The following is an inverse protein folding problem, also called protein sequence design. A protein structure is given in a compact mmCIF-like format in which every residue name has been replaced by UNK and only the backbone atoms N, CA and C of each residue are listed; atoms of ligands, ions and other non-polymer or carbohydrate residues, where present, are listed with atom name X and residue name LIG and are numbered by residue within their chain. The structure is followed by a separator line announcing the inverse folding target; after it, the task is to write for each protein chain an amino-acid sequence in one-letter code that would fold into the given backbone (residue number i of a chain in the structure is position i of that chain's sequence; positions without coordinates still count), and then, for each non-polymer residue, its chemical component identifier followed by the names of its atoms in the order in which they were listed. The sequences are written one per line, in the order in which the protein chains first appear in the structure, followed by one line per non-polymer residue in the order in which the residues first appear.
data_IF_964988636389
#
_entry.id   IF_964988636389
#
_cell.length_a   1.000
_cell.length_b   1.000
_cell.length_c   1.000
_cell.angle_alpha   90.00
_cell.angle_beta   90.00
_cell.angle_gamma   90.00
#
_symmetry.space_group_name_H-M   'P 1'
#
loop_
_entity.id
_entity.type
_entity.pdbx_description
1 polymer ?
#
# COMPACT_ATOMS: atom_id res chain seq x y z
N UNK A 1 18.61 37.58 -25.27
CA UNK A 1 19.27 36.33 -25.07
C UNK A 1 18.69 35.43 -24.96
N UNK A 2 17.62 34.33 -25.92
CA UNK A 2 16.92 33.49 -25.48
C UNK A 2 17.77 32.08 -24.95
N UNK A 3 17.56 31.34 -23.87
CA UNK A 3 17.85 29.85 -24.19
C UNK A 3 16.56 28.95 -24.16
N UNK A 4 15.84 27.91 -24.78
CA UNK A 4 15.21 27.41 -25.00
C UNK A 4 15.59 25.87 -23.80
N UNK A 5 14.68 26.05 -23.23
CA UNK A 5 14.72 24.53 -22.33
C UNK A 5 13.63 23.65 -22.94
N UNK A 6 14.40 22.64 -23.77
CA UNK A 6 13.51 22.11 -23.96
C UNK A 6 13.40 20.51 -23.68
N UNK A 7 11.31 20.61 -22.88
CA UNK A 7 11.08 19.53 -22.09
C UNK A 7 11.09 18.59 -23.25
N UNK A 8 11.81 17.35 -22.61
CA UNK A 8 11.52 15.85 -22.98
C UNK A 8 10.61 15.48 -22.26
N UNK A 9 9.46 15.36 -22.95
CA UNK A 9 8.56 14.39 -22.30
C UNK A 9 8.44 12.69 -22.57
N UNK A 10 9.32 12.07 -21.59
CA UNK A 10 9.06 10.67 -21.27
C UNK A 10 7.96 10.24 -21.00
N UNK A 11 7.74 9.84 -22.24
CA UNK A 11 5.90 9.05 -21.58
C UNK A 11 6.53 8.03 -20.27
N UNK A 12 5.95 7.79 -19.53
CA UNK A 12 6.04 6.71 -18.46
C UNK A 12 4.97 6.64 -18.30
N UNK A 13 4.35 5.25 -18.58
CA UNK A 13 3.32 4.78 -18.43
C UNK A 13 3.52 3.89 -16.85
N UNK A 14 2.99 4.85 -16.29
CA UNK A 14 3.01 4.36 -14.74
C UNK A 14 1.68 3.53 -14.88
N UNK A 15 2.36 2.20 -14.56
CA UNK A 15 0.85 1.01 -14.22
C UNK A 15 0.40 1.43 -12.54
N UNK A 16 -0.76 1.94 -12.65
CA UNK A 16 -1.90 2.27 -11.41
C UNK A 16 -2.34 0.80 -10.93
N UNK A 17 -1.69 0.78 -9.90
CA UNK A 17 -2.16 -0.87 -9.09
C UNK A 17 -3.12 -0.18 -8.60
N UNK A 18 -4.27 -1.27 -7.82
CA UNK A 18 -5.65 -0.78 -7.74
C UNK A 18 -6.32 -2.04 -7.18
N UNK A 19 -6.59 -1.58 -5.91
CA UNK A 19 -7.22 -2.45 -4.51
C UNK A 19 -8.76 -2.12 -4.64
N UNK A 20 -9.57 -3.38 -4.92
CA UNK A 20 -10.50 -3.63 -4.58
C UNK A 20 -11.02 -5.28 -4.23
N UNK A 21 -12.70 -5.13 -3.19
CA UNK A 21 -13.39 -6.37 -2.85
C UNK A 21 -14.58 -6.51 -3.02
N UNK A 22 -15.41 -7.28 -3.20
CA UNK A 22 -17.19 -7.36 -3.87
C UNK A 22 -17.42 -8.12 -2.88
N UNK A 23 -18.38 -8.19 -1.93
CA UNK A 23 -19.54 -9.22 -1.86
C UNK A 23 -20.80 -9.19 -2.23
N UNK A 24 -21.84 -10.39 -2.13
CA UNK A 24 -22.96 -10.29 -3.18
C UNK A 24 -24.14 -10.32 -1.76
N UNK A 25 -25.16 -9.48 -2.66
CA UNK A 25 -26.63 -9.69 -2.23
C UNK A 25 -26.94 -10.47 -1.78
N UNK A 26 -27.49 -10.52 -0.60
CA UNK A 26 -28.17 -12.04 -0.51
C UNK A 26 -29.51 -12.23 -0.93
N UNK A 27 -29.92 -12.86 -1.63
CA UNK A 27 -31.34 -13.37 -1.54
C UNK A 27 -31.61 -14.94 -0.70
N UNK A 28 -33.00 -14.35 0.28
CA UNK A 28 -33.75 -15.68 0.12
C UNK A 28 -34.50 -16.03 -0.57
N UNK A 29 -35.35 -17.26 -0.74
CA UNK A 29 -35.93 -18.16 -1.27
C UNK A 29 -35.85 -19.26 -1.81
N UNK A 30 -36.27 -19.85 -1.27
CA UNK A 30 -36.88 -21.60 -1.94
C UNK A 30 -36.12 -22.12 -3.02
N UNK A 31 -36.24 -23.31 -3.07
CA UNK A 31 -36.07 -24.44 -4.00
C UNK A 31 -36.65 -24.23 -4.75
N UNK A 32 -36.33 -24.67 -5.69
CA UNK A 32 -36.84 -25.74 -7.29
C UNK A 32 -36.21 -25.76 -7.82
N UNK A 33 -36.19 -27.68 -8.03
CA UNK A 33 -35.47 -28.29 -9.19
C UNK A 33 -36.14 -28.51 -10.32
N UNK A 34 -35.05 -27.80 -11.44
CA UNK A 34 -35.23 -28.11 -12.97
C UNK A 34 -34.14 -28.59 -13.37
N UNK A 35 -34.34 -29.98 -14.10
CA UNK A 35 -33.56 -30.65 -14.64
C UNK A 35 -32.89 -30.49 -16.07
N UNK A 36 -31.10 -30.39 -16.37
CA UNK A 36 -30.40 -30.39 -17.94
C UNK A 36 -31.27 -30.13 -19.42
N UNK A 37 -30.74 -29.12 -19.84
CA UNK A 37 -31.13 -28.87 -21.17
C UNK A 37 -29.06 -28.79 -21.83
N UNK A 38 -28.43 -29.20 -22.14
CA UNK A 38 -27.51 -29.11 -23.01
C UNK A 38 -27.68 -28.07 -24.30
N UNK A 39 -26.44 -27.07 -24.37
CA UNK A 39 -26.29 -26.30 -25.44
C UNK A 39 -24.58 -26.53 -25.90
N UNK A 40 -24.49 -26.64 -26.63
CA UNK A 40 -23.37 -26.67 -27.48
C UNK A 40 -22.24 -25.26 -27.11
N UNK A 41 -21.51 -25.35 -26.65
CA UNK A 41 -20.29 -23.83 -27.18
C UNK A 41 -19.08 -24.73 -28.26
N UNK A 42 -18.69 -23.47 -29.29
CA UNK A 42 -17.91 -24.19 -29.71
C UNK A 42 -16.23 -24.08 -28.83
N UNK A 43 -15.26 -24.84 -29.81
CA UNK A 43 -14.05 -25.75 -29.21
C UNK A 43 -13.25 -24.18 -29.45
N UNK A 44 -11.95 -23.68 -28.70
CA UNK A 44 -11.42 -22.60 -29.11
C UNK A 44 -10.01 -23.24 -30.04
N UNK A 45 -10.03 -22.34 -31.03
CA UNK A 45 -8.81 -22.39 -31.73
C UNK A 45 -7.59 -22.30 -31.20
N UNK A 46 -6.54 -23.62 -31.50
CA UNK A 46 -5.31 -23.85 -30.87
C UNK A 46 -4.64 -22.85 -32.05
N UNK A 47 -3.52 -21.57 -30.97
CA UNK A 47 -2.39 -20.94 -31.75
C UNK A 47 -0.94 -21.18 -31.02
N UNK A 48 -0.61 -22.55 -31.74
CA UNK A 48 0.70 -22.46 -31.44
C UNK A 48 1.44 -21.69 -31.06
N UNK A 49 2.41 -21.33 -29.94
CA UNK A 49 3.72 -20.62 -29.69
C UNK A 49 4.43 -21.94 -29.97
N UNK A 50 5.89 -21.69 -30.23
CA UNK A 50 7.15 -21.78 -30.75
C UNK A 50 7.90 -22.52 -29.45
N UNK A 51 8.22 -23.78 -29.66
CA UNK A 51 9.40 -24.28 -28.69
C UNK A 51 10.22 -23.72 -29.02
N UNK A 52 11.32 -23.02 -27.86
CA UNK A 52 12.40 -22.87 -27.75
C UNK A 52 13.05 -23.71 -26.51
N UNK A 53 13.59 -25.28 -26.99
CA UNK A 53 14.03 -25.95 -26.25
C UNK A 53 15.59 -25.34 -25.71
N UNK A 54 15.99 -25.15 -24.83
CA UNK A 54 17.57 -25.40 -24.55
C UNK A 54 17.83 -25.19 -23.11
N UNK A 55 18.05 -26.97 -23.34
CA UNK A 55 18.79 -27.59 -22.13
C UNK A 55 19.89 -26.75 -20.95
N UNK A 56 19.48 -27.62 -19.42
CA UNK A 56 19.88 -27.80 -18.10
C UNK A 56 21.21 -27.96 -18.65
N UNK A 57 22.05 -27.20 -17.78
CA UNK A 57 23.50 -27.68 -17.13
C UNK A 57 23.26 -27.51 -15.48
N UNK A 58 23.38 -28.73 -15.22
CA UNK A 58 23.77 -29.06 -13.68
C UNK A 58 25.18 -28.55 -12.90
N UNK A 59 25.59 -27.58 -12.62
CA UNK A 59 26.60 -27.57 -11.96
C UNK A 59 26.96 -26.84 -10.80
N UNK A 60 27.22 -26.81 -9.56
CA UNK A 60 27.96 -26.78 -8.31
C UNK A 60 27.47 -25.90 -7.75
N UNK A 61 27.08 -25.98 -6.20
CA UNK A 61 26.85 -25.27 -5.74
C UNK A 61 28.26 -24.65 -5.18
N UNK A 62 28.14 -23.06 -4.99
CA UNK A 62 28.78 -22.53 -4.28
C UNK A 62 28.43 -21.68 -2.78
N UNK A 63 29.35 -21.73 -1.95
CA UNK A 63 29.35 -21.02 -0.64
C UNK A 63 29.24 -19.46 -0.21
N UNK A 64 28.35 -19.28 -0.17
CA UNK A 64 28.01 -17.50 0.21
C UNK A 64 29.45 -16.94 0.73
N UNK A 65 30.19 -16.86 0.74
CA UNK A 65 31.36 -16.01 0.90
C UNK A 65 30.89 -14.86 2.21
N UNK A 66 30.96 -15.63 3.71
CA UNK A 66 30.22 -14.36 4.61
C UNK A 66 31.56 -12.81 4.57
N UNK A 67 32.23 -12.13 3.57
CA UNK A 67 33.35 -11.10 3.70
C UNK A 67 32.66 -10.15 1.90
N UNK A 68 31.86 -9.56 2.31
CA UNK A 68 31.47 -8.37 1.99
C UNK A 68 31.72 -7.13 2.76
N UNK A 69 32.72 -6.35 2.76
CA UNK A 69 32.56 -5.10 3.99
C UNK A 69 30.49 -4.44 3.97
N UNK A 70 30.18 -4.11 4.80
CA UNK A 70 29.12 -3.18 4.73
C UNK A 70 28.61 -2.12 4.05
N UNK A 71 28.65 -2.18 3.34
CA UNK A 71 28.68 -0.87 2.20
C UNK A 71 27.75 -0.04 3.44
N UNK A 72 27.81 0.80 4.26
CA UNK A 72 27.14 1.96 4.64
C UNK A 72 26.56 2.88 4.11
N UNK A 73 25.09 2.23 3.28
CA UNK A 73 24.49 2.86 2.52
C UNK A 73 23.81 4.00 2.94
N UNK A 74 24.25 5.32 2.68
CA UNK A 74 23.90 6.24 2.58
C UNK A 74 22.62 6.77 3.59
N UNK A 75 22.83 6.82 4.69
CA UNK A 75 20.96 7.27 5.43
C UNK A 75 20.55 7.94 4.22
N UNK A 76 19.05 7.61 4.05
CA UNK A 76 18.38 8.41 2.66
C UNK A 76 18.14 9.57 3.22
N UNK A 77 18.07 10.80 2.94
CA UNK A 77 17.88 12.30 3.65
C UNK A 77 16.71 11.96 4.01
N UNK A 78 15.87 12.40 4.82
CA UNK A 78 14.55 12.89 4.40
C UNK A 78 14.18 13.67 3.47
N UNK A 79 13.16 13.65 3.17
CA UNK A 79 12.40 14.37 1.67
C UNK A 79 12.34 15.90 2.13
N UNK A 80 12.26 17.02 1.10
CA UNK A 80 12.28 18.61 1.94
C UNK A 80 10.66 18.18 2.30
N UNK A 81 10.46 19.32 3.50
CA UNK A 81 9.65 19.81 3.84
C UNK A 81 8.37 20.59 2.38
N UNK A 82 7.57 19.89 2.28
CA UNK A 82 6.55 20.56 0.91
C UNK A 82 6.08 22.04 1.46
N UNK A 83 6.73 22.73 0.21
CA UNK A 83 6.37 24.76 0.25
C UNK A 83 4.69 24.63 0.21
N UNK A 84 4.82 26.09 0.21
CA UNK A 84 3.36 26.32 0.31
C UNK A 84 2.60 26.37 -0.77
N UNK A 85 3.08 26.86 -2.20
CA UNK A 85 2.94 26.44 -3.41
C UNK A 85 2.45 24.76 -3.61
N UNK A 86 3.49 24.40 -3.57
CA UNK A 86 2.88 22.51 -3.25
C UNK A 86 1.80 22.15 -2.73
N UNK A 87 2.26 22.52 -1.28
CA UNK A 87 0.66 22.30 -0.35
C UNK A 87 -0.71 22.71 -1.07
N UNK A 88 -0.68 24.27 -1.59
CA UNK A 88 -1.91 24.42 -2.15
C UNK A 88 -2.29 24.01 -3.39
N UNK A 89 -1.07 23.34 -4.09
CA UNK A 89 -1.33 22.59 -5.64
C UNK A 89 -2.23 21.41 -5.22
N UNK A 90 -1.86 20.43 -3.95
CA UNK A 90 -2.41 19.41 -3.85
C UNK A 90 -3.66 19.88 -3.27
N UNK A 91 -3.85 20.78 -2.54
CA UNK A 91 -4.92 20.68 -2.17
C UNK A 91 -5.92 21.25 -2.68
N UNK A 92 -5.44 22.20 -3.95
CA UNK A 92 -6.78 22.92 -5.15
C UNK A 92 -6.26 21.75 -6.41
N UNK A 93 -6.11 20.82 -6.44
CA UNK A 93 -6.03 20.40 -8.04
C UNK A 93 -6.99 20.28 -8.97
N UNK A 94 -8.09 20.65 -8.12
CA UNK A 94 -9.53 20.87 -8.78
C UNK A 94 -9.53 21.86 -9.80
N UNK A 95 -9.04 22.91 -8.93
CA UNK A 95 -9.22 24.37 -9.32
C UNK A 95 -8.03 24.99 -10.31
N UNK A 96 -9.33 25.48 -11.60
CA UNK A 96 -8.54 26.79 -12.38
C UNK A 96 -7.68 27.88 -11.93
N UNK A 97 -8.23 28.33 -10.85
CA UNK A 97 -7.74 29.68 -10.78
C UNK A 97 -7.17 29.67 -9.24
N UNK A 98 -6.13 28.77 -8.98
CA UNK A 98 -5.23 28.85 -7.95
C UNK A 98 -5.13 30.48 -7.22
N UNK A 99 -4.70 31.09 -7.92
CA UNK A 99 -4.12 32.45 -7.54
C UNK A 99 -5.18 33.03 -6.51
N UNK A 100 -6.72 33.01 -6.85
CA UNK A 100 -7.70 33.48 -5.84
C UNK A 100 -7.77 33.32 -4.53
N UNK A 101 -7.24 31.69 -4.36
CA UNK A 101 -7.36 30.84 -3.48
C UNK A 101 -5.95 31.66 -2.58
N UNK A 102 -4.93 31.62 -3.22
CA UNK A 102 -3.66 31.90 -2.01
C UNK A 102 -3.80 33.52 -1.96
N UNK A 103 -4.34 33.89 -2.50
CA UNK A 103 -4.50 35.53 -2.21
C UNK A 103 -5.42 35.97 -1.20
N UNK A 104 -6.32 34.68 -0.64
CA UNK A 104 -7.01 34.59 0.46
C UNK A 104 -6.20 34.23 1.78
N UNK A 105 -4.91 33.81 1.60
CA UNK A 105 -4.34 33.44 2.50
C UNK A 105 -2.88 34.23 2.05
N UNK A 106 -2.92 35.33 2.43
CA UNK A 106 -1.50 36.69 1.89
C UNK A 106 -0.47 35.93 2.91
N UNK A 107 0.60 36.31 2.11
CA UNK A 107 2.19 36.30 2.83
C UNK A 107 2.49 36.80 3.70
N UNK A 108 1.67 37.88 4.33
CA UNK A 108 2.06 39.04 5.18
C UNK A 108 1.39 38.04 6.52
N UNK A 109 0.83 36.98 6.57
CA UNK A 109 0.48 35.76 7.32
C UNK A 109 1.40 35.29 7.90
N UNK A 110 1.97 34.62 9.01
CA UNK A 110 2.63 33.70 9.60
C UNK A 110 2.54 32.79 8.49
N UNK A 111 4.08 31.93 8.39
CA UNK A 111 3.85 30.98 7.16
C UNK A 111 2.93 29.52 7.95
N UNK A 112 3.39 29.45 9.19
CA UNK A 112 2.18 28.43 9.45
C UNK A 112 0.72 28.55 9.47
N UNK A 113 0.56 29.55 10.12
CA UNK A 113 -0.81 30.22 10.06
C UNK A 113 -1.15 30.22 8.45
N UNK A 114 -0.53 30.85 7.71
CA UNK A 114 -1.00 31.13 6.28
C UNK A 114 -0.61 29.32 5.43
N UNK A 115 -0.66 28.30 5.84
CA UNK A 115 -0.24 26.85 5.59
C UNK A 115 -2.62 26.46 5.83
N UNK A 116 -2.66 27.32 7.47
CA UNK A 116 -3.20 26.51 8.17
C UNK A 116 -4.68 27.23 6.93
N UNK A 117 -4.30 28.68 6.80
CA UNK A 117 -5.33 29.31 5.90
C UNK A 117 -6.09 28.52 4.92
N UNK A 118 -4.75 27.70 3.74
CA UNK A 118 -5.18 26.63 3.01
C UNK A 118 -6.56 25.33 3.02
N UNK A 119 -5.61 25.45 4.17
CA UNK A 119 -6.60 23.84 4.70
C UNK A 119 -8.18 23.94 5.35
N UNK A 120 -8.40 25.61 6.16
CA UNK A 120 -9.56 25.78 6.40
C UNK A 120 -10.41 26.15 4.73
N UNK A 121 -9.77 26.76 4.06
CA UNK A 121 -10.28 27.20 2.78
C UNK A 121 -10.68 26.02 1.94
N UNK A 122 -9.98 25.06 1.82
CA UNK A 122 -10.11 23.77 0.97
C UNK A 122 -11.57 23.25 1.71
N UNK A 123 -11.41 23.16 3.09
CA UNK A 123 -12.68 22.03 4.18
C UNK A 123 -13.56 23.71 4.30
N UNK A 124 -13.68 24.17 3.77
CA UNK A 124 -14.97 24.71 4.17
C UNK A 124 -16.07 24.73 4.45
N UNK A 125 -16.86 24.67 5.31
CA UNK A 125 -18.26 24.02 5.55
C UNK A 125 -18.14 22.83 6.64
N UNK A 126 -17.04 22.39 6.77
CA UNK A 126 -16.59 21.36 7.95
C UNK A 126 -14.81 21.56 8.66
N UNK A 127 -14.80 22.41 9.55
CA UNK A 127 -14.00 22.89 10.49
C UNK A 127 -13.50 21.46 10.76
N UNK A 128 -13.98 20.44 11.41
CA UNK A 128 -13.38 19.61 12.18
C UNK A 128 -12.50 18.63 11.21
N UNK A 129 -13.59 18.54 9.58
CA UNK A 129 -12.57 18.19 8.53
C UNK A 129 -10.85 18.80 8.12
N UNK A 130 -11.22 19.87 8.80
CA UNK A 130 -10.14 21.11 8.07
C UNK A 130 -9.15 20.67 9.09
N UNK A 131 -9.33 21.09 10.21
CA UNK A 131 -8.28 20.35 11.33
C UNK A 131 -7.75 18.94 11.14
N UNK A 132 -8.43 17.99 11.23
CA UNK A 132 -7.44 16.25 10.86
C UNK A 132 -6.75 16.77 9.84
N UNK A 133 -7.68 17.54 8.47
CA UNK A 133 -6.23 17.75 7.70
C UNK A 133 -4.89 17.67 7.84
N UNK A 134 -5.47 19.53 8.38
CA UNK A 134 -4.61 20.23 9.20
C UNK A 134 -3.11 19.25 9.86
N UNK A 135 -3.74 18.22 11.15
CA UNK A 135 -3.35 17.49 12.04
C UNK A 135 -2.31 16.97 10.91
N UNK A 136 -2.71 15.92 9.96
CA UNK A 136 -2.04 15.12 8.62
C UNK A 136 -0.86 16.06 8.03
N UNK A 137 -0.92 17.25 8.26
CA UNK A 137 0.28 17.93 7.60
C UNK A 137 1.38 18.22 8.79
N UNK A 138 0.92 18.88 9.56
CA UNK A 138 1.41 19.03 10.96
C UNK A 138 2.47 18.20 11.94
N UNK A 139 1.44 17.19 11.70
CA UNK A 139 2.53 15.93 12.80
C UNK A 139 3.12 14.84 11.51
N UNK A 140 3.06 14.80 10.50
CA UNK A 140 3.46 13.70 9.57
C UNK A 140 3.90 14.30 8.21
N UNK A 141 3.65 15.89 8.11
CA UNK A 141 4.00 15.92 7.01
C UNK A 141 2.81 15.44 5.72
N UNK A 142 1.97 15.14 6.10
CA UNK A 142 0.65 14.33 4.95
C UNK A 142 0.10 16.02 4.39
N UNK A 143 -0.06 15.64 3.26
CA UNK A 143 -0.89 16.90 2.34
C UNK A 143 -1.76 16.47 2.10
N UNK A 144 -3.08 16.84 2.84
CA UNK A 144 -4.43 15.81 2.69
C UNK A 144 -5.12 16.69 1.31
N UNK A 145 -5.50 16.32 0.29
CA UNK A 145 -6.30 17.45 -1.13
C UNK A 145 -7.01 16.35 -1.54
N UNK A 146 -7.18 16.81 -3.13
CA UNK A 146 -7.83 16.18 -3.81
C UNK A 146 -7.19 15.10 -5.48
N UNK A 147 -7.32 14.20 -5.96
CA UNK A 147 -7.04 13.77 -7.22
C UNK A 147 -7.46 15.14 -7.91
N UNK A 148 -6.80 15.16 -9.44
CA UNK A 148 -7.02 15.85 -10.18
C UNK A 148 -8.07 15.10 -11.29
N UNK A 149 -9.20 15.44 -12.19
CA UNK A 149 -10.07 14.68 -12.79
C UNK A 149 -9.46 13.99 -13.84
N UNK A 150 -8.99 12.89 -13.92
CA UNK A 150 -8.71 11.78 -15.40
C UNK A 150 -9.34 10.68 -15.53
N UNK A 151 -8.70 9.92 -16.59
CA UNK A 151 -9.49 8.74 -16.94
C UNK A 151 -8.25 7.34 -16.66
N UNK A 152 -8.48 6.81 -15.70
CA UNK A 152 -7.17 5.36 -15.69
C UNK A 152 -7.81 4.15 -16.54
N UNK A 153 -6.99 3.21 -16.82
CA UNK A 153 -7.24 1.72 -16.96
C UNK A 153 -7.04 1.01 -15.91
N UNK A 154 -8.46 0.37 -15.28
CA UNK A 154 -8.65 -0.22 -14.42
C UNK A 154 -8.15 -1.65 -14.70
N UNK A 155 -7.43 -1.97 -15.59
CA UNK A 155 -7.26 -3.12 -15.79
C UNK A 155 -8.60 -4.60 -16.48
N UNK A 156 -8.67 -5.63 -15.82
CA UNK A 156 -10.02 -6.31 -16.41
C UNK A 156 -11.22 -4.74 -16.11
N UNK A 157 -11.12 -3.90 -14.93
CA UNK A 157 -12.50 -3.34 -14.89
C UNK A 157 -12.53 -2.01 -16.32
N UNK A 158 -11.86 -2.01 -17.22
CA UNK A 158 -11.77 -1.35 -18.32
C UNK A 158 -11.02 0.33 -17.78
N UNK A 159 -11.96 1.38 -18.78
CA UNK A 159 -11.44 2.60 -18.20
C UNK A 159 -12.28 3.03 -17.39
N UNK A 160 -11.49 3.86 -16.01
CA UNK A 160 -12.50 4.42 -15.22
C UNK A 160 -12.08 5.60 -14.93
N UNK A 161 -13.34 6.59 -14.76
CA UNK A 161 -13.38 8.23 -14.24
C UNK A 161 -13.08 8.25 -13.23
N UNK A 162 -12.22 9.04 -13.13
CA UNK A 162 -11.90 9.53 -11.60
C UNK A 162 -11.86 11.06 -11.50
N UNK A 163 -13.14 11.58 -10.16
CA UNK A 163 -13.80 12.82 -10.02
C UNK A 163 -12.87 13.12 -8.77
N UNK A 164 -12.34 14.40 -8.30
CA UNK A 164 -11.61 15.26 -7.33
C UNK A 164 -12.90 14.96 -6.35
N UNK A 165 -13.06 14.19 -5.28
CA UNK A 165 -13.36 14.72 -4.02
C UNK A 165 -13.51 14.91 -2.38
N UNK A 166 -14.08 15.57 -1.53
CA UNK A 166 -13.48 15.77 -0.35
C UNK A 166 -13.93 15.13 0.68
N UNK A 167 -13.49 14.47 1.54
CA UNK A 167 -14.00 13.39 2.96
C UNK A 167 -14.26 14.15 4.33
N UNK A 168 -15.57 15.31 3.64
CA UNK A 168 -16.29 16.17 4.50
C UNK A 168 -17.75 15.77 4.73
N UNK A 169 -18.32 16.54 6.35
CA UNK A 169 -19.77 16.30 6.28
C UNK A 169 -19.94 14.50 6.75
N UNK A 170 -20.48 13.68 6.05
CA UNK A 170 -20.99 12.40 6.20
C UNK A 170 -19.66 11.42 5.74
N UNK A 171 -18.72 11.83 4.84
CA UNK A 171 -17.21 11.04 4.68
C UNK A 171 -16.41 11.96 5.59
N UNK A 172 -16.37 12.37 6.28
CA UNK A 172 -15.54 13.18 7.29
C UNK A 172 -14.98 11.64 7.85
N UNK A 173 -15.87 10.87 8.42
CA UNK A 173 -15.03 9.24 8.66
C UNK A 173 -13.97 9.01 8.10
N UNK A 174 -13.74 9.17 6.83
CA UNK A 174 -12.24 8.84 5.95
C UNK A 174 -10.95 9.27 6.59
N UNK A 175 -11.24 10.53 7.10
CA UNK A 175 -9.96 11.57 7.47
C UNK A 175 -10.09 10.88 8.82
N UNK A 176 -10.82 11.17 9.52
CA UNK A 176 -11.24 10.32 11.18
C UNK A 176 -9.97 9.15 11.02
N UNK A 177 -10.65 8.08 9.98
CA UNK A 177 -10.04 7.04 10.39
C UNK A 177 -8.58 6.76 9.98
N UNK A 178 -8.29 7.63 8.58
CA UNK A 178 -7.09 7.49 8.31
C UNK A 178 -5.70 8.33 9.18
N UNK A 179 -6.47 9.31 9.99
CA UNK A 179 -6.03 9.76 11.30
C UNK A 179 -5.38 8.95 12.37
N UNK A 180 -6.60 8.23 12.86
CA UNK A 180 -5.94 7.28 13.50
C UNK A 180 -5.13 6.14 13.20
N UNK A 181 -4.80 5.84 11.74
CA UNK A 181 -4.11 4.71 10.92
C UNK A 181 -2.74 5.28 11.30
N UNK A 182 -2.40 6.65 11.38
CA UNK A 182 -0.86 7.44 11.08
C UNK A 182 -0.40 7.01 12.95
N UNK A 183 -1.37 7.47 13.78
CA UNK A 183 -1.67 7.43 14.79
C UNK A 183 -0.69 5.97 15.33
N UNK A 184 -1.06 5.26 14.76
CA UNK A 184 -1.45 3.60 14.88
C UNK A 184 0.15 3.27 14.03
N UNK A 185 0.67 3.45 13.29
CA UNK A 185 1.93 3.77 12.58
C UNK A 185 3.14 4.42 12.96
N UNK A 186 2.85 5.25 13.90
CA UNK A 186 3.80 6.08 14.45
C UNK A 186 4.09 4.93 15.94
N UNK A 187 3.15 4.74 16.77
CA UNK A 187 3.08 3.82 17.55
C UNK A 187 3.86 2.61 16.89
N UNK A 188 3.94 2.23 16.06
CA UNK A 188 3.99 0.60 15.41
C UNK A 188 5.72 0.68 15.32
N UNK A 189 6.19 2.10 14.85
CA UNK A 189 7.47 2.10 14.35
C UNK A 189 8.51 2.43 15.74
N UNK A 190 7.52 3.33 16.48
CA UNK A 190 8.20 3.50 17.93
C UNK A 190 8.63 2.08 18.47
N UNK A 191 7.04 1.33 18.68
CA UNK A 191 7.40 0.46 19.50
C UNK A 191 8.51 -0.94 18.95
N UNK A 192 8.57 -0.99 17.84
CA UNK A 192 9.87 -1.57 17.00
C UNK A 192 10.97 -1.16 17.13
N UNK A 193 11.27 0.26 16.94
CA UNK A 193 12.64 0.99 17.43
C UNK A 193 12.92 0.75 18.91
N UNK A 194 11.88 0.40 19.97
CA UNK A 194 12.63 -0.30 21.23
C UNK A 194 13.03 -2.05 21.03
N UNK A 195 12.47 -2.53 20.65
CA UNK A 195 12.63 -3.83 19.70
C UNK A 195 14.29 -4.21 19.13
N UNK A 196 15.19 -2.84 18.65
CA UNK A 196 16.11 -3.01 17.98
C UNK A 196 17.19 -3.67 19.08
N UNK A 197 18.11 -4.37 18.18
CA UNK A 197 19.19 -4.55 19.07
C UNK A 197 20.35 -3.15 19.92
N UNK A 198 19.96 -3.24 21.40
CA UNK A 198 20.94 -2.54 21.72
C UNK A 198 22.54 -3.06 22.30
N UNK A 199 23.31 -1.84 22.21
CA UNK A 199 24.76 -2.24 22.93
C UNK A 199 25.89 -2.37 22.06
N UNK A 200 26.34 -3.28 21.96
CA UNK A 200 27.88 -3.34 20.76
C UNK A 200 27.42 -4.31 19.67
N UNK A 201 25.91 -4.58 19.73
CA UNK A 201 25.17 -5.26 18.30
C UNK A 201 25.30 -4.27 18.05
N UNK A 202 24.52 -3.27 18.26
CA UNK A 202 23.77 -2.28 17.47
C UNK A 202 24.41 -1.61 16.19
N UNK A 203 25.54 -2.15 16.04
CA UNK A 203 26.67 -2.06 14.43
C UNK A 203 25.70 -3.17 13.64
N UNK A 204 25.39 -4.23 13.81
CA UNK A 204 24.40 -5.43 13.30
C UNK A 204 22.76 -4.87 13.16
N UNK A 205 22.73 -3.24 14.25
CA UNK A 205 21.16 -2.80 13.27
C UNK A 205 21.02 -2.40 11.99
N UNK A 206 20.30 -2.93 11.19
CA UNK A 206 19.83 -2.29 9.79
C UNK A 206 18.99 -1.30 10.15
N UNK A 207 19.15 -0.54 9.32
CA UNK A 207 18.46 0.78 8.99
C UNK A 207 16.79 0.47 8.44
N UNK A 208 15.49 0.63 9.05
CA UNK A 208 14.11 0.78 8.29
C UNK A 208 13.96 1.30 7.29
N UNK A 209 13.74 0.97 6.47
CA UNK A 209 13.74 1.32 5.35
C UNK A 209 12.31 1.51 4.94
N UNK A 210 11.46 0.94 5.92
CA UNK A 210 10.25 1.41 5.42
C UNK A 210 9.52 2.74 5.97
N UNK A 211 9.53 3.79 4.96
CA UNK A 211 8.78 5.12 5.51
C UNK A 211 7.38 5.14 4.75
N UNK A 212 6.83 5.89 6.09
CA UNK A 212 5.18 6.12 6.00
C UNK A 212 4.86 7.20 5.94
N UNK A 213 5.80 8.60 5.83
CA UNK A 213 5.71 9.93 5.67
C UNK A 213 7.03 10.62 5.46
N UNK A 214 7.02 11.78 4.71
CA UNK A 214 5.88 12.55 4.37
C UNK A 214 5.47 11.72 3.30
N UNK A 215 4.29 11.80 2.89
CA UNK A 215 3.36 11.19 1.97
C UNK A 215 2.19 12.73 1.20
N UNK A 216 1.88 12.24 -0.02
CA UNK A 216 0.84 13.08 -0.31
C UNK A 216 -0.32 12.46 -0.44
N UNK A 217 -1.54 12.79 0.26
CA UNK A 217 -2.96 12.12 0.08
C UNK A 217 -3.90 12.47 -0.49
N UNK A 218 -4.74 11.96 -1.71
CA UNK A 218 -5.32 12.65 -2.88
C UNK A 218 -6.74 12.04 -2.63
N UNK A 219 -7.61 12.87 -2.31
CA UNK A 219 -8.98 12.13 -1.57
C UNK A 219 -9.86 12.07 -3.44
N UNK A 220 -10.82 11.44 -3.69
CA UNK A 220 -11.54 11.11 -5.05
C UNK A 220 -12.67 10.21 -5.21
N UNK A 221 -13.45 10.03 -5.97
CA UNK A 221 -14.15 9.17 -6.55
C UNK A 221 -14.14 8.50 -7.58
N UNK A 222 -14.44 6.96 -8.00
CA UNK A 222 -14.80 6.38 -9.27
C UNK A 222 -15.86 6.90 -9.77
N UNK A 223 -16.51 7.26 -11.05
CA UNK A 223 -17.88 7.44 -11.63
C UNK A 223 -18.35 6.37 -12.07
N UNK A 224 -19.42 5.69 -11.73
CA UNK A 224 -20.26 4.70 -11.94
C UNK A 224 -19.56 3.38 -11.55
N UNK A 225 -18.21 3.24 -10.91
CA UNK A 225 -17.82 2.65 -10.35
C UNK A 225 -17.41 2.37 -8.68
N UNK A 226 -17.26 1.25 -7.62
CA UNK A 226 -16.39 1.74 -6.51
C UNK A 226 -14.77 1.03 -6.25
N UNK A 227 -14.61 1.19 -7.54
CA UNK A 227 -13.17 0.76 -7.30
C UNK A 227 -12.10 1.73 -8.35
N UNK A 228 -11.03 2.14 -8.07
CA UNK A 228 -10.26 1.23 -6.90
C UNK A 228 -10.54 1.75 -5.71
N UNK A 229 -10.17 1.05 -4.52
CA UNK A 229 -10.59 1.90 -3.11
C UNK A 229 -9.25 2.75 -3.21
N UNK A 230 -8.19 2.25 -3.41
CA UNK A 230 -7.08 3.21 -3.46
C UNK A 230 -5.97 2.99 -3.93
N UNK A 231 -4.98 3.56 -4.65
CA UNK A 231 -3.83 3.59 -5.91
C UNK A 231 -2.56 4.10 -4.97
N UNK A 232 -1.35 4.37 -5.48
CA UNK A 232 -0.36 4.87 -5.43
C UNK A 232 0.29 4.73 -6.42
N UNK A 233 1.42 6.59 -6.05
CA UNK A 233 2.11 6.27 -6.95
C UNK A 233 2.99 7.69 -6.78
N UNK A 234 4.14 8.20 -7.22
CA UNK A 234 4.73 8.86 -6.73
C UNK A 234 4.70 10.08 -5.74
N UNK A 235 5.21 8.71 -4.60
CA UNK A 235 4.66 9.55 -3.58
C UNK A 235 3.11 10.04 -2.81
N UNK A 236 2.54 9.65 -3.13
CA UNK A 236 0.94 9.88 -3.47
C UNK A 236 0.08 8.69 -3.28
N UNK A 237 -0.70 8.71 -2.23
CA UNK A 237 -1.95 8.10 -2.13
C UNK A 237 -2.76 8.40 -2.32
N UNK A 238 -3.77 7.82 -3.67
CA UNK A 238 -4.70 8.26 -4.30
C UNK A 238 -6.27 7.85 -3.18
N UNK A 239 -7.08 8.37 -2.69
CA UNK A 239 -8.12 7.27 -1.40
C UNK A 239 -9.72 7.09 -2.18
N UNK A 240 -10.24 6.47 -2.67
CA UNK A 240 -11.32 7.02 -2.89
C UNK A 240 -12.30 6.94 -1.84
N UNK A 241 -13.36 7.90 -1.79
CA UNK A 241 -14.71 8.18 -0.69
C UNK A 241 -15.24 6.81 -1.01
N UNK A 242 -15.64 6.44 -2.58
CA UNK A 242 -16.11 5.37 -2.67
C UNK A 242 -15.82 3.58 -3.12
N UNK A 243 -14.60 4.13 -2.21
CA UNK A 243 -13.59 2.79 -2.08
C UNK A 243 -14.29 1.55 -1.43
N UNK A 244 -14.74 0.44 -1.95
CA UNK A 244 -15.18 -0.72 -1.43
C UNK A 244 -14.76 -1.62 -0.66
N UNK A 245 -13.39 -1.25 0.08
CA UNK A 245 -12.36 -1.53 1.26
C UNK A 245 -12.66 -1.24 2.59
N UNK A 246 -13.04 0.20 2.11
CA UNK A 246 -13.02 1.68 3.51
C UNK A 246 -14.41 1.50 4.24
N UNK A 247 -14.61 0.21 4.98
CA UNK A 247 -15.83 -0.35 5.73
C UNK A 247 -15.65 -0.24 7.17
N UNK A 248 -14.25 0.07 7.34
CA UNK A 248 -13.75 0.26 9.40
C UNK A 248 -12.75 0.70 9.37
N UNK A 249 -13.01 1.31 10.32
CA UNK A 249 -11.26 1.44 10.99
C UNK A 249 -10.09 1.18 10.65
N UNK A 250 -10.21 -0.58 11.03
CA UNK A 250 -8.78 -1.39 10.64
C UNK A 250 -8.48 -1.76 9.21
N UNK A 251 -10.05 -1.76 8.19
CA UNK A 251 -9.70 -2.01 6.47
C UNK A 251 -9.08 -0.64 6.17
N UNK A 252 -9.56 0.47 6.91
CA UNK A 252 -8.87 1.71 6.29
C UNK A 252 -7.23 1.71 6.77
N UNK A 253 -6.45 1.43 7.56
CA UNK A 253 -5.55 1.28 8.27
C UNK A 253 -4.54 0.23 7.28
N UNK A 254 -5.53 -0.99 6.89
CA UNK A 254 -4.64 -2.12 6.35
C UNK A 254 -4.45 -1.62 4.87
N UNK A 255 -5.59 -1.32 4.53
CA UNK A 255 -5.35 -0.69 3.15
C UNK A 255 -4.40 0.21 2.65
N UNK A 256 -4.19 1.27 4.12
CA UNK A 256 -3.64 2.62 3.73
C UNK A 256 -1.86 2.05 3.86
N UNK A 257 -1.53 1.20 4.45
CA UNK A 257 -0.05 0.90 4.93
C UNK A 257 0.00 -0.01 3.41
N UNK A 258 -1.33 -1.15 3.27
CA UNK A 258 -0.49 -1.46 1.39
C UNK A 258 -0.25 -0.73 0.48
N UNK A 259 -0.93 0.49 0.21
CA UNK A 259 -0.64 1.54 -0.70
C UNK A 259 0.14 2.40 0.02
N UNK A 260 0.85 2.55 0.79
CA UNK A 260 2.19 2.77 1.14
C UNK A 260 3.55 2.07 0.60
N UNK A 261 3.25 0.45 1.02
CA UNK A 261 4.33 0.02 0.63
C UNK A 261 4.49 -0.18 -0.49
N UNK A 262 3.38 -0.12 -1.33
CA UNK A 262 3.67 -0.22 -3.04
C UNK A 262 4.66 1.49 -3.41
N UNK A 263 4.79 2.85 -2.65
CA UNK A 263 5.64 3.94 -2.46
C UNK A 263 6.71 3.60 -2.04
N UNK A 264 7.15 2.78 -1.03
CA UNK A 264 8.66 1.63 -0.63
C UNK A 264 8.94 0.90 -1.97
N UNK A 265 8.46 0.10 -2.40
CA UNK A 265 8.98 -1.17 -3.25
C UNK A 265 9.67 0.09 -4.11
N UNK A 266 8.33 0.75 -5.28
CA UNK A 266 9.19 1.50 -6.15
C UNK A 266 10.60 2.31 -5.75
N UNK A 267 10.66 2.59 -4.37
CA UNK A 267 12.01 3.34 -3.82
C UNK A 267 13.07 2.54 -3.81
N UNK A 268 13.15 1.49 -3.91
CA UNK A 268 14.56 0.41 -3.62
C UNK A 268 14.61 -0.21 -4.36
N UNK A 269 14.43 0.11 -6.01
CA UNK A 269 15.15 -0.55 -7.30
C UNK A 269 16.41 -1.33 -6.91
N UNK A 270 16.32 -2.60 -7.09
CA UNK A 270 17.74 -3.08 -7.35
C UNK A 270 18.58 -2.03 -8.80
N UNK A 271 19.95 -2.14 -8.94
CA UNK A 271 20.42 -1.23 -10.21
C UNK A 271 19.56 -1.91 -11.34
N UNK A 272 19.27 -0.50 -11.97
CA UNK A 272 18.77 -0.80 -13.37
C UNK A 272 17.87 -2.20 -13.30
N UNK A 273 17.03 -2.20 -12.29
CA UNK A 273 15.82 -2.61 -12.21
C UNK A 273 14.57 -2.10 -12.20
N UNK A 274 13.02 -2.38 -11.52
CA UNK A 274 12.06 -1.85 -11.36
C UNK A 274 11.91 -1.22 -9.82
N UNK A 275 11.23 -2.35 -9.18
CA UNK A 275 11.06 -2.11 -7.73
C UNK A 275 11.49 -3.22 -6.97
N UNK A 276 12.01 -3.44 -5.90
CA UNK A 276 12.61 -4.16 -4.83
C UNK A 276 12.08 -5.62 -5.26
N UNK A 277 10.63 -5.63 -5.00
CA UNK A 277 9.47 -6.87 -5.35
C UNK A 277 10.15 -8.04 -6.18
N UNK A 278 10.47 -7.63 -7.40
CA UNK A 278 10.54 -8.15 -8.30
C UNK A 278 12.47 -9.55 -8.37
N UNK A 279 13.19 -8.51 -7.91
CA UNK A 279 14.47 -8.76 -7.52
C UNK A 279 14.14 -9.84 -6.06
N UNK A 280 13.47 -9.49 -5.22
CA UNK A 280 13.84 -10.09 -4.00
C UNK A 280 12.98 -11.27 -3.71
N UNK A 281 11.75 -11.21 -4.35
CA UNK A 281 10.38 -12.31 -4.56
C UNK A 281 10.16 -12.60 -5.48
N UNK A 282 10.58 -12.50 -6.75
CA UNK A 282 9.78 -12.85 -7.89
C UNK A 282 10.35 -14.38 -8.31
N UNK A 283 11.21 -14.64 -8.30
CA UNK A 283 11.63 -15.83 -7.72
C UNK A 283 10.39 -17.11 -7.02
N UNK A 284 10.62 -16.13 -5.64
CA UNK A 284 9.80 -17.36 -4.67
C UNK A 284 8.02 -17.58 -5.28
N UNK A 285 7.82 -16.25 -5.70
CA UNK A 285 6.38 -15.84 -6.26
C UNK A 285 6.18 -16.80 -7.32
N UNK A 286 7.04 -16.57 -8.62
CA UNK A 286 6.84 -17.42 -9.83
C UNK A 286 6.54 -18.86 -9.53
N UNK A 287 7.80 -19.48 -8.42
CA UNK A 287 7.53 -20.64 -7.66
C UNK A 287 6.51 -21.17 -7.21
N UNK A 288 5.90 -20.45 -6.17
CA UNK A 288 4.30 -20.40 -6.32
C UNK A 288 3.74 -20.77 -7.48
N UNK A 289 3.35 -19.52 -8.06
CA UNK A 289 1.99 -19.49 -8.81
C UNK A 289 2.86 -20.77 -10.00
N UNK A 290 4.02 -21.54 -10.47
CA UNK A 290 4.15 -22.23 -11.11
C UNK A 290 3.30 -24.09 -10.66
N UNK A 291 3.44 -23.62 -9.41
CA UNK A 291 3.27 -24.95 -8.63
C UNK A 291 1.65 -24.77 -8.35
N UNK A 292 0.90 -23.69 -7.93
CA UNK A 292 -0.38 -23.44 -8.01
C UNK A 292 -1.33 -23.11 -8.63
N UNK A 293 -0.85 -22.56 -9.62
CA UNK A 293 -1.62 -21.61 -10.50
C UNK A 293 -2.41 -21.07 -9.75
N UNK A 294 -3.79 -20.96 -9.86
CA UNK A 294 -4.88 -20.09 -9.08
C UNK A 294 -5.71 -20.54 -8.16
N UNK A 295 -5.13 -21.93 -8.20
CA UNK A 295 -5.90 -22.89 -7.22
C UNK A 295 -5.69 -22.31 -5.81
N UNK A 296 -7.29 -22.01 -5.28
CA UNK A 296 -7.01 -21.18 -3.93
C UNK A 296 -6.53 -22.84 -2.55
N UNK A 297 -6.94 -23.61 -2.57
CA UNK A 297 -6.30 -24.65 -1.54
C UNK A 297 -5.04 -24.91 -1.80
N UNK A 298 -4.40 -24.73 -2.87
CA UNK A 298 -2.98 -24.78 -3.25
C UNK A 298 -2.31 -23.57 -2.61
N UNK A 299 -2.71 -22.23 -2.93
CA UNK A 299 -2.64 -21.08 -2.65
C UNK A 299 -2.48 -20.42 -1.48
N UNK A 300 -3.37 -21.00 -0.60
CA UNK A 300 -3.67 -20.87 1.07
C UNK A 300 -2.71 -20.64 1.85
N UNK A 301 -1.55 -21.86 1.53
CA UNK A 301 -0.52 -21.83 2.50
C UNK A 301 0.37 -20.47 2.25
N UNK A 302 0.37 -20.46 1.32
CA UNK A 302 1.68 -19.27 0.46
C UNK A 302 1.04 -18.02 0.20
N UNK A 303 -0.56 -17.65 0.89
CA UNK A 303 -1.11 -16.44 0.72
C UNK A 303 -0.70 -15.39 1.80
N UNK A 304 -0.17 -14.26 1.72
CA UNK A 304 0.24 -13.65 3.18
C UNK A 304 -1.31 -12.94 3.85
N UNK A 305 -2.37 -12.84 3.07
CA UNK A 305 -3.81 -12.55 3.93
C UNK A 305 -4.73 -12.82 2.84
N UNK A 306 -6.10 -13.44 3.94
CA UNK A 306 -7.21 -14.18 3.04
C UNK A 306 -7.89 -13.47 2.11
N UNK A 307 -7.48 -12.38 1.34
CA UNK A 307 -8.47 -11.51 0.37
C UNK A 307 -8.41 -12.60 -0.77
N UNK A 308 -9.58 -12.10 -1.34
CA UNK A 308 -9.85 -13.26 -2.69
C UNK A 308 -10.55 -12.12 -3.33
N UNK A 309 -10.23 -12.28 -4.98
CA UNK A 309 -11.12 -11.62 -5.81
C UNK A 309 -12.35 -12.45 -6.20
N UNK A 310 -13.45 -11.64 -5.85
CA UNK A 310 -14.61 -12.69 -6.45
C UNK A 310 -14.49 -13.15 -8.13
N UNK A 311 -14.53 -14.54 -8.11
CA UNK A 311 -14.72 -15.14 -9.07
C UNK A 311 -12.90 -15.70 -9.60
N UNK A 312 -12.52 -15.02 -8.69
CA UNK A 312 -10.90 -15.17 -8.91
C UNK A 312 -10.04 -16.24 -7.74
N UNK A 313 -8.83 -15.80 -7.40
CA UNK A 313 -8.15 -16.01 -6.20
C UNK A 313 -7.54 -15.20 -5.44
N UNK A 314 -6.61 -15.53 -4.11
CA UNK A 314 -6.23 -14.79 -3.65
C UNK A 314 -5.60 -13.72 -4.58
N UNK A 315 -5.28 -12.27 -3.84
CA UNK A 315 -5.43 -10.73 -4.16
C UNK A 315 -4.39 -10.63 -4.67
N UNK A 316 -3.15 -11.15 -3.87
CA UNK A 316 -1.50 -11.30 -3.94
C UNK A 316 -1.00 -12.26 -5.08
N UNK A 317 -1.86 -13.25 -5.61
CA UNK A 317 -1.80 -14.45 -6.67
C UNK A 317 -3.20 -13.90 -7.88
N UNK A 318 -4.23 -13.03 -8.02
CA UNK A 318 -4.67 -12.50 -8.96
C UNK A 318 -4.41 -12.65 -10.19
N UNK A 319 -4.66 -13.34 -11.18
CA UNK A 319 -3.58 -12.43 -12.90
C UNK A 319 -3.65 -11.26 -13.29
N UNK A 320 -2.18 -10.71 -13.73
CA UNK A 320 -2.91 -9.39 -13.48
C UNK A 320 -1.74 -8.22 -12.35
N UNK A 321 -1.97 -9.17 -11.15
CA UNK A 321 -1.70 -8.47 -9.95
C UNK A 321 0.39 -8.13 -9.85
N UNK A 322 0.39 -9.97 -10.11
CA UNK A 322 1.76 -10.42 -9.99
C UNK A 322 2.70 -9.55 -8.73
N UNK A 323 4.02 -10.26 -8.55
CA UNK A 323 5.01 -9.99 -7.23
C UNK A 323 4.95 -8.69 -6.50
N UNK A 324 4.31 -7.75 -7.10
CA UNK A 324 4.46 -6.35 -6.51
C UNK A 324 2.99 -6.76 -5.39
N UNK A 325 2.02 -6.84 -5.63
CA UNK A 325 0.86 -7.09 -4.91
C UNK A 325 1.17 -8.55 -3.83
N UNK A 326 2.05 -9.13 -3.77
CA UNK A 326 2.16 -10.33 -3.35
C UNK A 326 3.67 -9.53 -2.43
N UNK A 327 4.42 -8.66 -2.93
CA UNK A 327 4.75 -7.89 -1.45
C UNK A 327 4.20 -7.00 -0.76
N UNK A 328 3.05 -5.97 -1.27
CA UNK A 328 2.29 -5.59 -0.38
C UNK A 328 1.26 -6.36 0.61
N UNK A 329 0.80 -7.21 0.05
CA UNK A 329 0.26 -8.43 0.86
C UNK A 329 1.00 -8.96 1.99
N UNK A 330 2.20 -9.02 1.56
CA UNK A 330 3.32 -9.20 2.52
C UNK A 330 3.60 -8.22 3.67
N UNK A 331 3.98 -7.11 3.26
CA UNK A 331 4.07 -5.85 4.27
C UNK A 331 2.87 -6.18 4.81
N UNK A 332 1.64 -5.97 4.67
CA UNK A 332 0.60 -5.93 5.55
C UNK A 332 0.65 -7.06 6.55
N UNK A 333 0.53 -8.22 5.89
CA UNK A 333 0.79 -9.69 6.47
C UNK A 333 2.08 -9.43 7.83
N UNK A 334 3.43 -8.45 7.56
CA UNK A 334 4.33 -8.54 8.46
C UNK A 334 3.73 -7.55 9.70
N UNK A 335 2.67 -6.44 9.46
CA UNK A 335 2.41 -5.31 10.10
C UNK A 335 1.61 -5.82 10.79
N UNK A 336 0.56 -6.98 10.25
CA UNK A 336 -0.93 -7.60 10.98
C UNK A 336 -0.08 -8.03 12.61
N UNK A 337 0.68 -8.88 12.17
CA UNK A 337 1.56 -9.79 13.11
C UNK A 337 2.01 -9.29 14.17
N UNK A 338 3.40 -8.34 13.66
CA UNK A 338 4.23 -7.57 14.64
C UNK A 338 2.96 -6.77 15.77
N UNK A 339 2.68 -6.12 15.10
CA UNK A 339 1.45 -5.08 15.61
C UNK A 339 1.08 -5.98 16.78
N UNK A 340 0.09 -7.26 16.57
CA UNK A 340 -0.16 -7.85 17.28
C UNK A 340 0.31 -8.43 18.59
N UNK A 341 1.30 -8.41 18.51
CA UNK A 341 2.69 -9.32 19.55
C UNK A 341 2.86 -7.98 20.35
N UNK A 342 3.53 -6.34 19.47
CA UNK A 342 3.96 -5.34 20.32
C UNK A 342 2.51 -4.53 21.03
N UNK A 343 1.65 -4.79 20.53
CA UNK A 343 0.26 -4.27 21.47
C UNK A 343 -0.35 -5.14 22.23
N UNK A 344 0.15 -6.59 22.04
CA UNK A 344 -1.20 -7.17 23.45
C UNK A 344 -0.64 -7.35 24.69
N UNK A 345 0.18 -6.08 24.89
CA UNK A 345 0.88 -5.48 26.88
C UNK A 345 -0.52 -4.81 27.35
N UNK A 346 -0.72 -5.04 28.67
CA UNK A 346 -1.74 -4.57 29.18
C UNK A 346 -1.41 -3.20 29.70
N UNK A 347 -0.40 -2.65 29.41
CA UNK A 347 0.36 -1.45 30.01
C UNK A 347 -0.16 -0.37 28.78
N UNK A 348 -0.35 -0.74 26.97
CA UNK A 348 -0.63 0.44 26.50
C UNK A 348 -1.97 0.77 26.66
N UNK A 349 -1.63 1.98 27.47
CA UNK A 349 -3.01 3.32 27.19
C UNK A 349 -3.70 2.92 26.12
N UNK A 350 -5.34 2.89 25.86
CA UNK A 350 -5.74 2.89 24.78
C UNK A 350 -6.38 4.46 24.51
N UNK A 351 -6.07 5.10 23.74
CA UNK A 351 -6.42 6.44 23.57
C UNK A 351 -8.05 6.32 23.88
N UNK A 352 -8.90 5.69 23.56
CA UNK A 352 -10.47 5.72 23.41
C UNK A 352 -11.13 5.35 24.11
N UNK A 353 -10.12 4.96 25.40
CA UNK A 353 -11.05 4.73 26.50
C UNK A 353 -12.18 3.07 26.81
N UNK A 354 -11.92 2.51 25.77
CA UNK A 354 -13.23 1.27 25.70
C UNK A 354 -12.14 0.62 25.65
N UNK A 355 -12.01 -0.23 26.41
CA UNK A 355 -11.35 -2.22 26.38
C UNK A 355 -11.47 -2.72 24.79
N UNK A 356 -10.64 -2.23 24.10
CA UNK A 356 -10.74 -2.89 22.88
C UNK A 356 -9.55 -3.93 23.22
N UNK A 357 -10.39 -5.26 22.03
CA UNK A 357 -9.52 -6.52 22.42
C UNK A 357 -8.37 -6.21 21.72
N UNK A 358 -6.94 -6.37 22.55
CA UNK A 358 -6.04 -6.68 21.85
C UNK A 358 -5.79 -6.86 20.40
N UNK A 359 -4.91 -6.65 19.57
CA UNK A 359 -4.93 -7.30 17.96
C UNK A 359 -4.79 -8.62 18.32
N UNK A 360 -5.54 -9.92 17.50
CA UNK A 360 -5.00 -11.11 17.67
C UNK A 360 -4.06 -11.57 16.57
N UNK A 361 -3.03 -11.77 16.91
CA UNK A 361 -2.04 -12.50 15.15
C UNK A 361 -2.62 -13.30 14.60
N UNK A 362 -2.66 -13.35 13.37
CA UNK A 362 -2.87 -13.93 12.70
C UNK A 362 -2.27 -15.82 12.59
N UNK A 363 -3.20 -16.66 12.79
CA UNK A 363 -2.10 -17.81 13.34
C UNK A 363 -2.35 -19.37 11.85
N UNK A 364 -1.75 -19.80 11.64
CA UNK A 364 -0.32 -19.82 11.69
C UNK A 364 0.49 -18.46 11.81
N UNK A 365 1.27 -17.86 12.39
CA UNK A 365 2.46 -16.83 11.75
C UNK A 365 3.22 -17.30 10.25
N UNK A 366 3.00 -16.06 9.74
CA UNK A 366 3.18 -16.90 8.06
C UNK A 366 4.84 -17.39 7.56
N UNK A 367 5.65 -17.05 8.24
CA UNK A 367 6.99 -17.52 8.51
C UNK A 367 7.38 -18.65 8.59
N UNK A 368 5.75 -19.47 9.32
CA UNK A 368 6.15 -20.94 9.62
C UNK A 368 5.41 -21.60 8.97
N UNK A 369 4.76 -20.96 7.87
CA UNK A 369 4.34 -22.18 6.49
C UNK A 369 5.58 -22.91 5.87
N UNK A 370 4.68 -23.32 5.01
CA UNK A 370 6.30 -23.40 3.45
C UNK A 370 7.25 -22.83 3.41
N UNK A 371 8.64 -23.38 3.47
CA UNK A 371 9.80 -22.80 2.94
C UNK A 371 10.15 -21.44 2.44
N UNK A 372 8.96 -21.29 1.41
CA UNK A 372 8.81 -20.10 0.49
C UNK A 372 8.52 -19.10 1.18
N UNK A 373 7.56 -18.76 2.46
CA UNK A 373 7.10 -18.17 3.05
C UNK A 373 8.07 -17.93 3.95
N UNK A 374 9.10 -18.46 5.13
CA UNK A 374 10.36 -18.22 5.53
C UNK A 374 11.26 -17.45 5.03
N UNK A 375 11.42 -17.37 3.45
CA UNK A 375 12.65 -16.72 2.87
C UNK A 375 11.65 -15.44 2.34
N UNK A 376 10.55 -15.17 2.25
CA UNK A 376 9.94 -13.86 1.63
C UNK A 376 9.78 -13.11 2.76
N UNK A 377 9.47 -13.64 4.26
CA UNK A 377 9.12 -13.07 5.22
C UNK A 377 10.93 -12.17 5.74
N UNK A 378 11.65 -13.30 5.36
CA UNK A 378 12.95 -12.91 5.90
C UNK A 378 13.51 -11.90 5.05
N UNK A 379 13.03 -11.68 3.89
CA UNK A 379 13.62 -10.64 3.22
C UNK A 379 12.67 -9.18 2.89
N UNK A 380 11.65 -9.61 3.49
CA UNK A 380 10.80 -8.20 3.52
C UNK A 380 11.30 -7.44 5.04
N UNK A 381 11.51 -8.16 6.04
CA UNK A 381 11.85 -8.15 7.50
C UNK A 381 13.02 -6.98 7.06
N UNK A 382 14.38 -7.76 6.67
CA UNK A 382 15.68 -7.58 6.42
C UNK A 382 15.51 -6.12 5.84
N UNK A 383 15.04 -5.60 4.77
CA UNK A 383 14.97 -4.49 3.77
C UNK A 383 14.21 -4.03 4.44
N UNK A 384 13.21 -3.99 5.17
CA UNK A 384 11.99 -2.70 5.05
C UNK A 384 11.63 -2.44 6.68
N UNK A 385 12.14 -3.48 8.05
CA UNK A 385 12.47 -3.28 8.83
C UNK A 385 13.24 -3.11 9.96
N UNK A 386 14.67 -2.92 9.30
CA UNK A 386 15.67 -3.41 10.25
C UNK A 386 15.58 -4.75 10.89
N UNK A 387 15.58 -5.90 10.00
CA UNK A 387 15.46 -7.18 10.78
C UNK A 387 15.26 -7.46 12.02
N UNK A 388 14.21 -6.64 12.51
CA UNK A 388 13.30 -6.83 13.51
C UNK A 388 12.14 -8.07 13.14
N UNK A 389 11.97 -9.01 14.39
CA UNK A 389 10.71 -10.07 14.64
C UNK A 389 10.27 -10.08 15.43
N UNK A 390 9.63 -9.81 16.28
CA UNK A 390 8.99 -9.83 17.39
C UNK A 390 7.74 -11.27 17.48
N UNK A 391 7.45 -11.69 16.14
CA UNK A 391 6.46 -12.94 16.55
C UNK A 391 7.48 -13.78 16.81
N UNK A 392 6.60 -14.76 17.95
CA UNK A 392 7.23 -15.64 18.26
C UNK A 392 7.93 -17.21 17.02
N UNK A 393 9.17 -17.75 17.47
CA UNK A 393 9.44 -18.77 16.48
C UNK A 393 8.55 -19.89 16.39
N UNK A 394 9.41 -20.52 15.29
CA UNK A 394 8.01 -21.50 14.91
C UNK A 394 8.24 -22.83 15.56
N UNK A 395 7.32 -23.50 16.32
CA UNK A 395 7.03 -24.44 16.88
C UNK A 395 7.88 -25.61 16.25
N UNK A 396 8.90 -26.03 16.61
CA UNK A 396 9.41 -27.71 16.09
C UNK A 396 8.32 -28.42 16.28
#
# INVERSE_FOLDING_TARGET
MHSSWILRAALFSSLVVACSSQRPAGTNGSAATVSVAASSAPEPSTLEAPAASANVDAGALHPVNPANPVNRVKEEAAPPDPTFDEIATVLFADRANLSAVTAACPSSTPPDARVRCLFDERYRGDAAAASLAHELYVKWRVVAGVEVAHTMNGGYRGMIRIEPALPIKTERKHIEWIVSAMRDFERFFAELDRHAPAGDDASASRPKRYRFKPITLRFMRSVAARTPSAYAHDWTVAWNLAGSLHRSPDAVRETLFHEMFHLNDYAHPPPGGEAWSFSALGAVFDAVVKKCGTAIPCLAPYSPNDTIVRGGTYYSFQPGNGVREYAAELALRYYREQRAVLFSHPSAESPSGRAGSSPKPPVPSFKCGPPENARAWASMRDEFFGGIDVVPPCGS
#
